data_IF_732057598282
#
_entry.id   IF_732057598282
#
_cell.length_a   1.000
_cell.length_b   1.000
_cell.length_c   1.000
_cell.angle_alpha   90.00
_cell.angle_beta   90.00
_cell.angle_gamma   90.00
#
_symmetry.space_group_name_H-M   'P 1'
#
loop_
_entity.id
_entity.type
_entity.pdbx_description
1 polymer ?
#
# COMPACT_ATOMS: atom_id res chain seq x y z
N UNK A 1 -25.63 -26.81 51.67
CA UNK A 1 -24.81 -26.77 52.80
C UNK A 1 -23.51 -26.44 52.41
N UNK A 2 -23.69 -25.02 52.63
CA UNK A 2 -22.54 -23.99 52.42
C UNK A 2 -21.60 -24.35 53.85
N UNK A 3 -20.20 -24.98 53.37
CA UNK A 3 -18.97 -25.30 54.30
C UNK A 3 -18.27 -24.15 54.58
N UNK A 4 -18.13 -23.57 55.83
CA UNK A 4 -17.93 -22.78 56.19
C UNK A 4 -15.69 -23.24 56.13
N UNK A 5 -15.51 -21.92 55.46
CA UNK A 5 -13.84 -22.04 55.39
C UNK A 5 -13.07 -22.63 56.76
N UNK A 6 -12.27 -23.71 56.95
CA UNK A 6 -11.78 -24.25 57.65
C UNK A 6 -10.49 -23.41 58.31
N UNK A 7 -10.61 -23.42 59.63
CA UNK A 7 -9.82 -22.16 60.68
C UNK A 7 -8.41 -22.35 60.16
N UNK A 8 -8.57 -20.72 60.18
CA UNK A 8 -7.13 -20.46 59.38
C UNK A 8 -5.98 -20.57 60.26
N UNK A 9 -4.70 -21.04 60.11
CA UNK A 9 -3.76 -21.59 60.80
C UNK A 9 -3.09 -20.90 61.62
N UNK A 10 -3.01 -19.43 61.08
CA UNK A 10 -2.45 -18.10 61.69
C UNK A 10 -3.54 -17.03 61.01
N UNK A 11 -3.08 -15.62 61.98
CA UNK A 11 -3.98 -14.58 61.45
C UNK A 11 -3.24 -13.76 60.34
N UNK A 12 -2.13 -14.59 59.84
CA UNK A 12 -1.45 -13.86 58.70
C UNK A 12 -2.05 -14.59 57.45
N UNK A 13 -2.73 -15.90 57.34
CA UNK A 13 -3.20 -16.76 56.66
C UNK A 13 -4.67 -15.97 56.31
N UNK A 14 -5.29 -15.46 57.55
CA UNK A 14 -6.80 -14.74 57.83
C UNK A 14 -6.37 -13.89 56.61
N UNK A 15 -5.60 -12.89 56.94
CA UNK A 15 -5.11 -11.66 56.51
C UNK A 15 -4.86 -11.83 55.14
N UNK A 16 -4.05 -12.65 54.74
CA UNK A 16 -3.96 -13.11 53.12
C UNK A 16 -5.46 -13.51 52.67
N UNK A 17 -5.56 -14.72 52.70
CA UNK A 17 -6.91 -15.01 52.17
C UNK A 17 -8.17 -14.31 52.11
N UNK A 18 -8.12 -13.48 53.34
CA UNK A 18 -9.38 -12.06 53.19
C UNK A 18 -9.19 -10.86 52.51
N UNK A 19 -8.15 -9.95 52.58
CA UNK A 19 -7.80 -8.96 51.85
C UNK A 19 -6.19 -8.66 50.96
N UNK A 20 -5.71 -9.73 50.72
CA UNK A 20 -4.79 -10.05 49.55
C UNK A 20 -3.52 -10.38 50.21
N UNK A 21 -2.40 -10.90 49.69
CA UNK A 21 -0.90 -10.90 49.76
C UNK A 21 -0.33 -9.53 49.19
N UNK A 22 1.13 -9.05 50.21
CA UNK A 22 1.77 -8.39 50.00
C UNK A 22 1.84 -8.25 47.93
N UNK A 23 2.34 -9.92 47.77
CA UNK A 23 2.88 -10.22 46.20
C UNK A 23 1.98 -9.80 45.32
N UNK A 24 0.75 -9.64 45.84
CA UNK A 24 -0.12 -9.67 44.68
C UNK A 24 -0.42 -8.15 44.82
N UNK A 25 -0.34 -7.60 46.12
CA UNK A 25 -0.40 -6.04 45.69
C UNK A 25 0.76 -5.20 45.11
N UNK A 26 1.80 -5.83 45.12
CA UNK A 26 3.16 -5.36 45.02
C UNK A 26 2.70 -5.41 43.43
N UNK A 27 2.87 -6.42 42.75
CA UNK A 27 2.40 -7.14 41.27
C UNK A 27 1.19 -6.04 40.54
N UNK A 28 0.56 -5.92 41.20
CA UNK A 28 -0.81 -4.72 40.87
C UNK A 28 0.09 -3.55 41.01
N UNK A 29 0.36 -2.93 41.87
CA UNK A 29 1.13 -1.64 41.53
C UNK A 29 2.19 -1.77 40.74
N UNK A 30 3.39 -2.49 40.42
CA UNK A 30 3.90 -2.68 39.44
C UNK A 30 3.74 -2.57 38.08
N UNK A 31 2.55 -3.69 37.77
CA UNK A 31 1.82 -3.41 36.82
C UNK A 31 1.17 -2.53 35.69
N UNK A 32 0.75 -1.38 37.27
CA UNK A 32 0.00 -0.31 37.15
C UNK A 32 1.16 0.56 36.59
N UNK A 33 1.90 0.89 37.36
CA UNK A 33 3.71 1.54 36.84
C UNK A 33 3.76 1.47 35.94
N UNK A 34 4.34 0.50 35.25
CA UNK A 34 4.50 0.22 33.93
C UNK A 34 3.23 0.36 32.90
N UNK A 35 2.25 -0.07 33.11
CA UNK A 35 1.00 0.94 32.28
C UNK A 35 1.01 2.16 32.33
N UNK A 36 1.56 3.06 33.30
CA UNK A 36 1.01 4.46 33.42
C UNK A 36 2.38 4.93 32.34
N UNK A 37 3.86 4.54 32.78
CA UNK A 37 5.11 4.41 31.81
C UNK A 37 4.84 4.52 30.26
N UNK A 38 3.85 3.54 30.40
CA UNK A 38 3.96 3.17 28.49
C UNK A 38 2.89 4.11 27.95
N UNK A 39 1.52 4.60 28.78
CA UNK A 39 0.49 5.30 28.30
C UNK A 39 1.51 6.63 27.96
N UNK A 40 2.72 7.45 28.83
CA UNK A 40 3.23 8.66 28.80
C UNK A 40 3.75 8.37 27.56
N UNK A 41 5.04 7.49 27.51
CA UNK A 41 5.44 7.40 26.43
C UNK A 41 4.67 7.22 25.01
N UNK A 42 3.44 6.90 24.63
CA UNK A 42 2.79 6.39 23.82
C UNK A 42 2.01 7.99 23.83
N UNK A 43 1.74 8.79 24.68
CA UNK A 43 1.02 10.46 24.70
C UNK A 43 2.53 11.25 24.04
N UNK A 44 3.89 10.79 24.52
CA UNK A 44 5.08 12.02 23.73
C UNK A 44 4.84 11.29 22.23
N UNK A 45 4.62 10.08 22.14
CA UNK A 45 4.75 9.67 20.16
C UNK A 45 3.83 10.34 19.37
N UNK A 46 2.57 10.42 19.93
CA UNK A 46 1.49 11.09 19.51
C UNK A 46 1.57 12.71 19.39
N UNK A 47 2.45 13.08 20.10
CA UNK A 47 2.69 14.81 20.36
C UNK A 47 3.47 15.41 18.98
N UNK A 48 4.52 14.04 19.44
CA UNK A 48 5.70 13.94 17.75
C UNK A 48 4.83 13.76 16.65
N UNK A 49 3.67 12.91 16.16
CA UNK A 49 3.65 12.88 14.97
C UNK A 49 2.28 13.74 14.69
N UNK A 50 1.61 14.18 16.12
CA UNK A 50 0.82 16.03 16.12
C UNK A 50 1.50 16.74 14.65
N UNK A 51 3.09 16.82 15.64
CA UNK A 51 3.57 18.48 15.51
C UNK A 51 4.87 17.97 13.80
N UNK A 52 5.00 16.47 13.97
CA UNK A 52 6.09 16.32 12.92
C UNK A 52 5.22 15.23 11.51
N UNK A 53 4.76 14.65 11.91
CA UNK A 53 4.23 13.80 10.98
C UNK A 53 3.21 13.87 10.02
N UNK A 54 2.59 15.32 10.28
CA UNK A 54 1.13 15.92 9.61
C UNK A 54 1.61 15.56 8.00
N UNK A 55 0.45 14.84 7.30
CA UNK A 55 0.38 15.41 5.87
C UNK A 55 -0.07 16.55 5.65
N UNK A 56 1.25 17.47 4.85
CA UNK A 56 0.95 18.79 5.18
C UNK A 56 2.33 19.67 4.20
N UNK A 57 3.51 18.95 4.13
CA UNK A 57 4.62 19.30 3.68
C UNK A 57 4.78 18.11 2.65
N UNK A 58 5.01 18.65 1.53
CA UNK A 58 5.69 18.04 0.27
C UNK A 58 6.95 17.74 0.84
N UNK A 59 7.62 16.20 0.46
CA UNK A 59 8.83 15.83 0.52
C UNK A 59 9.93 15.86 -0.60
N UNK A 60 11.00 16.13 -0.21
CA UNK A 60 11.69 16.01 -2.02
C UNK A 60 11.96 14.34 -2.11
N UNK A 61 11.84 13.88 -3.35
CA UNK A 61 11.83 12.55 -3.94
C UNK A 61 12.36 12.61 -5.56
N UNK A 62 13.58 11.27 -6.06
CA UNK A 62 13.76 11.33 -7.34
C UNK A 62 13.05 10.83 -8.31
N UNK A 63 12.76 11.58 -9.32
CA UNK A 63 11.74 11.33 -10.23
C UNK A 63 12.13 11.05 -11.60
N UNK A 64 12.54 10.24 -12.41
CA UNK A 64 13.13 9.92 -13.69
C UNK A 64 12.44 11.22 -14.50
N UNK A 65 13.23 11.61 -15.48
CA UNK A 65 12.95 12.87 -16.48
C UNK A 65 11.81 12.40 -16.96
N UNK A 66 11.75 11.02 -17.81
CA UNK A 66 10.92 10.64 -18.75
C UNK A 66 10.55 9.12 -18.46
N UNK A 67 9.66 8.28 -18.90
CA UNK A 67 9.03 7.06 -18.32
C UNK A 67 9.79 6.38 -20.66
N UNK A 68 10.02 7.48 -21.69
CA UNK A 68 10.44 6.54 -22.76
C UNK A 68 12.32 6.18 -22.18
N UNK A 69 12.38 4.99 -22.80
CA UNK A 69 13.44 4.24 -22.28
C UNK A 69 13.89 4.22 -24.02
N UNK A 70 13.99 5.37 -25.09
CA UNK A 70 14.38 5.50 -26.30
C UNK A 70 15.45 6.38 -25.87
N UNK A 71 15.43 7.22 -25.29
CA UNK A 71 15.77 8.88 -25.11
C UNK A 71 17.12 8.32 -24.20
N UNK A 72 18.28 9.31 -24.28
CA UNK A 72 18.48 9.08 -22.73
C UNK A 72 19.04 10.37 -22.87
N UNK A 73 18.39 10.26 -20.94
CA UNK A 73 18.44 12.22 -20.85
C UNK A 73 19.50 12.66 -19.29
N UNK A 74 19.58 13.80 -19.66
CA UNK A 74 21.16 13.45 -18.74
C UNK A 74 20.72 15.42 -18.48
N UNK A 75 20.58 14.97 -16.92
CA UNK A 75 20.82 13.84 -15.96
C UNK A 75 19.45 13.28 -16.14
N UNK A 76 19.71 12.21 -15.55
CA UNK A 76 18.51 10.73 -16.24
C UNK A 76 16.95 10.85 -14.99
N UNK A 77 17.14 11.54 -13.81
CA UNK A 77 16.67 11.95 -12.83
C UNK A 77 16.03 13.43 -12.13
N UNK A 78 15.24 13.97 -11.53
CA UNK A 78 15.18 15.16 -11.11
C UNK A 78 14.69 14.95 -10.11
N UNK A 79 14.75 15.98 -9.11
CA UNK A 79 14.40 16.05 -7.73
C UNK A 79 12.83 16.45 -7.86
N UNK A 80 11.55 16.10 -7.19
CA UNK A 80 10.48 16.97 -7.25
C UNK A 80 9.97 16.66 -5.59
N UNK A 81 8.97 17.77 -5.29
CA UNK A 81 8.23 17.90 -3.90
C UNK A 81 7.27 16.73 -4.36
N UNK A 82 6.90 16.12 -3.71
CA UNK A 82 5.39 15.14 -4.27
C UNK A 82 4.95 14.58 -2.49
N UNK A 83 3.41 14.26 -2.68
CA UNK A 83 2.89 14.03 -1.15
C UNK A 83 2.33 12.45 -1.86
N UNK A 84 2.83 11.66 -1.26
CA UNK A 84 2.55 10.17 -1.28
C UNK A 84 2.29 9.25 0.09
N UNK A 85 2.17 8.17 0.33
CA UNK A 85 1.97 7.30 1.67
C UNK A 85 3.07 7.58 2.78
N UNK A 86 4.10 8.02 2.19
CA UNK A 86 5.25 8.07 3.20
C UNK A 86 5.10 9.71 3.47
N UNK A 87 4.87 10.53 3.40
CA UNK A 87 4.63 12.06 3.36
C UNK A 87 4.83 12.49 4.87
N UNK A 88 3.18 12.18 4.97
CA UNK A 88 2.54 12.32 6.50
C UNK A 88 1.90 11.06 6.89
N UNK A 89 1.38 11.17 8.46
CA UNK A 89 0.56 10.35 8.50
C UNK A 89 -1.11 11.04 8.10
N UNK A 90 -2.10 9.37 7.64
CA UNK A 90 -3.43 10.04 7.65
C UNK A 90 -4.14 8.94 8.38
N UNK A 91 -5.21 9.16 8.46
CA UNK A 91 -6.44 8.10 9.45
C UNK A 91 -6.48 6.91 8.09
N UNK A 92 -7.18 5.79 8.41
CA UNK A 92 -7.08 4.52 8.20
C UNK A 92 -7.23 4.43 7.08
N UNK A 93 -8.04 4.94 6.46
CA UNK A 93 -9.11 5.04 5.03
C UNK A 93 -8.76 5.77 3.98
N UNK A 94 -7.50 6.83 4.63
CA UNK A 94 -7.14 8.32 4.12
C UNK A 94 -5.71 8.23 3.21
N UNK A 95 -4.99 9.15 2.41
CA UNK A 95 -3.89 8.86 1.73
C UNK A 95 -3.35 10.06 1.99
N UNK A 96 -1.84 10.40 1.95
CA UNK A 96 -1.37 11.97 1.76
C UNK A 96 -1.30 11.94 0.28
N UNK A 97 -2.41 13.23 -0.22
CA UNK A 97 -2.28 13.78 -1.61
C UNK A 97 -1.85 14.98 -1.47
N UNK A 98 -1.87 15.71 -2.74
CA UNK A 98 -1.36 17.49 -3.00
C UNK A 98 -2.60 17.71 -3.00
N UNK A 99 -2.87 18.36 -2.19
CA UNK A 99 -3.76 19.91 -2.46
C UNK A 99 -3.46 20.98 -3.32
N UNK A 100 -2.21 20.67 -3.41
CA UNK A 100 -1.44 21.91 -3.91
C UNK A 100 -0.63 21.89 -5.17
N UNK A 101 -0.26 21.97 -6.10
CA UNK A 101 0.39 21.72 -7.21
C UNK A 101 1.11 23.13 -8.09
N UNK A 102 1.98 23.12 -8.50
CA UNK A 102 2.42 24.47 -8.79
C UNK A 102 3.46 23.49 -10.39
N UNK A 103 3.41 24.06 -11.59
CA UNK A 103 3.83 23.45 -12.80
C UNK A 103 5.38 23.90 -13.13
N UNK A 104 6.46 23.06 -13.32
CA UNK A 104 7.93 23.51 -13.15
C UNK A 104 8.50 22.97 -14.71
N UNK A 105 9.26 23.73 -15.24
CA UNK A 105 9.75 23.60 -16.51
C UNK A 105 11.34 23.55 -16.27
N UNK A 106 11.78 21.88 -16.08
CA UNK A 106 13.36 21.27 -16.27
C UNK A 106 13.47 20.99 -17.27
N UNK A 107 15.21 21.38 -17.42
CA UNK A 107 15.92 21.24 -19.11
C UNK A 107 16.95 19.75 -18.93
N UNK A 108 17.01 19.14 -19.97
CA UNK A 108 17.56 17.96 -19.74
C UNK A 108 18.27 17.97 -21.08
N UNK A 109 19.52 17.80 -21.18
CA UNK A 109 20.17 17.31 -22.64
C UNK A 109 19.81 15.83 -22.76
N UNK A 110 19.54 15.22 -23.95
CA UNK A 110 18.71 14.25 -24.92
C UNK A 110 19.84 14.04 -26.17
N UNK A 111 20.25 12.44 -25.88
CA UNK A 111 20.97 11.78 -27.09
C UNK A 111 20.24 10.83 -27.48
N UNK A 112 20.24 10.59 -28.90
CA UNK A 112 19.38 9.55 -29.44
C UNK A 112 19.85 8.18 -29.47
N UNK A 113 21.49 8.48 -29.62
CA UNK A 113 22.34 7.20 -29.40
C UNK A 113 22.00 6.68 -27.43
N UNK A 114 21.89 5.66 -27.29
CA UNK A 114 21.79 4.93 -26.17
C UNK A 114 23.23 4.44 -25.95
N UNK A 115 24.56 4.11 -26.63
CA UNK A 115 25.72 3.95 -26.69
C UNK A 115 26.73 4.57 -27.12
N UNK A 116 26.83 6.19 -26.59
CA UNK A 116 28.14 6.89 -26.77
C UNK A 116 28.27 7.13 -25.52
N UNK A 117 29.88 6.39 -24.70
CA UNK A 117 30.47 6.80 -23.18
C UNK A 117 31.41 8.32 -24.07
N UNK A 118 31.18 9.06 -25.07
CA UNK A 118 31.96 10.42 -24.88
C UNK A 118 31.19 10.88 -26.30
N UNK A 119 30.21 11.23 -25.69
CA UNK A 119 29.69 12.09 -26.68
C UNK A 119 30.14 13.51 -26.23
N UNK A 120 30.92 14.18 -26.86
CA UNK A 120 31.46 15.52 -26.90
C UNK A 120 30.30 16.25 -26.80
N UNK A 121 29.90 18.05 -25.95
CA UNK A 121 29.07 19.00 -26.26
C UNK A 121 28.48 19.00 -27.15
N UNK A 122 29.28 18.51 -28.30
CA UNK A 122 28.48 19.35 -29.74
C UNK A 122 27.49 17.93 -30.33
N UNK A 123 26.86 17.26 -30.22
CA UNK A 123 25.44 16.35 -30.71
C UNK A 123 24.50 16.08 -29.68
N UNK A 124 24.48 17.01 -27.76
CA UNK A 124 23.36 17.00 -27.37
C UNK A 124 22.28 18.36 -27.30
N UNK A 125 21.36 17.57 -27.72
CA UNK A 125 19.58 18.69 -27.67
C UNK A 125 19.23 18.89 -26.60
N UNK A 126 19.39 20.15 -26.38
CA UNK A 126 18.10 20.27 -25.16
C UNK A 126 16.61 20.54 -24.96
N UNK A 127 16.29 20.13 -24.24
CA UNK A 127 14.86 19.88 -24.41
C UNK A 127 13.96 20.75 -22.59
N UNK A 128 13.27 20.89 -23.10
CA UNK A 128 12.52 21.36 -21.64
C UNK A 128 11.37 20.51 -20.92
N UNK A 129 11.03 19.83 -20.67
CA UNK A 129 10.05 18.92 -19.22
C UNK A 129 9.34 19.28 -18.65
N UNK A 130 7.67 19.25 -18.94
CA UNK A 130 7.28 20.05 -17.83
C UNK A 130 6.40 18.91 -16.36
N UNK A 131 6.90 19.13 -15.79
CA UNK A 131 6.47 18.49 -14.20
C UNK A 131 6.12 19.18 -13.33
N UNK A 132 5.07 18.24 -12.61
CA UNK A 132 4.06 18.82 -11.27
C UNK A 132 4.80 18.70 -10.17
N UNK A 133 5.13 20.06 -9.51
CA UNK A 133 5.63 19.90 -8.00
C UNK A 133 4.58 20.62 -7.23
N UNK A 134 4.37 19.20 -5.77
CA UNK A 134 3.64 19.75 -5.06
C UNK A 134 3.78 20.88 -3.97
N UNK A 135 2.99 21.44 -3.75
CA UNK A 135 3.59 23.18 -2.65
C UNK A 135 2.47 22.23 -1.74
N UNK A 136 1.22 21.90 -1.10
CA UNK A 136 0.70 22.13 -0.12
C UNK A 136 0.45 19.99 -0.29
N UNK A 137 0.10 19.59 0.93
CA UNK A 137 -0.71 18.25 0.98
C UNK A 137 -1.53 18.42 1.77
N UNK A 138 -2.36 17.16 2.11
CA UNK A 138 -3.67 16.83 2.55
C UNK A 138 -4.01 15.13 2.57
N UNK A 139 -4.49 14.49 4.10
CA UNK A 139 -5.48 13.62 3.64
C UNK A 139 -6.31 13.88 2.93
N UNK A 140 -6.57 12.69 2.05
CA UNK A 140 -8.15 12.68 1.03
C UNK A 140 -9.02 11.21 1.49
N UNK A 141 -9.66 10.89 1.26
CA UNK A 141 -10.63 9.75 1.56
C UNK A 141 -9.97 8.66 0.24
N UNK A 142 -9.29 7.18 0.74
CA UNK A 142 -9.03 6.65 -0.58
C UNK A 142 -10.18 5.71 -2.00
N UNK A 143 -10.43 6.54 -2.77
CA UNK A 143 -11.69 6.64 -3.39
C UNK A 143 -11.50 8.15 -4.41
N UNK A 144 -11.44 9.17 -3.36
CA UNK A 144 -12.03 10.83 -4.23
C UNK A 144 -11.03 11.19 -5.04
N UNK A 145 -10.00 10.73 -4.91
CA UNK A 145 -8.68 11.70 -5.72
C UNK A 145 -8.80 11.47 -7.19
N UNK A 146 -9.51 10.30 -7.40
CA UNK A 146 -9.97 9.76 -8.88
C UNK A 146 -11.15 10.41 -9.68
N UNK A 147 -11.70 10.76 -8.99
CA UNK A 147 -13.16 11.31 -9.24
C UNK A 147 -12.92 13.03 -9.58
N UNK A 148 -11.87 14.02 -8.96
CA UNK A 148 -12.21 15.57 -9.31
C UNK A 148 -10.71 15.66 -10.78
N UNK A 149 -10.80 14.99 -11.28
CA UNK A 149 -9.97 15.10 -12.86
C UNK A 149 -11.26 14.58 -14.28
N UNK A 150 -11.95 14.14 -14.06
CA UNK A 150 -13.15 13.29 -15.01
C UNK A 150 -14.65 14.24 -14.52
N UNK A 151 -14.56 15.17 -14.25
CA UNK A 151 -15.64 16.40 -14.64
C UNK A 151 -15.24 17.40 -15.51
N UNK A 152 -15.08 16.74 -16.87
CA UNK A 152 -15.32 17.28 -18.25
C UNK A 152 -14.97 16.63 -19.40
N UNK A 153 -16.43 15.93 -19.56
CA UNK A 153 -16.81 15.48 -20.69
C UNK A 153 -18.20 14.82 -20.33
N UNK A 154 -19.57 15.97 -20.90
CA UNK A 154 -20.85 15.00 -21.37
C UNK A 154 -21.35 13.60 -21.10
N UNK A 155 -22.09 13.47 -20.53
CA UNK A 155 -23.39 13.98 -20.63
C UNK A 155 -24.44 12.60 -21.18
N UNK A 156 -25.36 11.92 -20.66
CA UNK A 156 -26.71 10.73 -21.37
C UNK A 156 -25.82 9.46 -21.55
N UNK A 157 -26.46 8.44 -21.09
CA UNK A 157 -27.74 7.96 -20.77
C UNK A 157 -28.17 6.73 -20.21
N UNK A 158 -29.12 6.91 -18.89
CA UNK A 158 -29.68 5.77 -18.20
C UNK A 158 -29.49 4.62 -17.67
N UNK A 159 -30.71 4.67 -16.81
CA UNK A 159 -30.89 3.90 -15.51
C UNK A 159 -31.59 2.16 -16.51
N UNK A 160 -31.16 1.02 -15.83
CA UNK A 160 -32.19 0.45 -15.42
C UNK A 160 -31.03 -1.32 -15.03
N UNK A 161 -32.07 -1.90 -14.02
CA UNK A 161 -31.89 -3.04 -13.48
C UNK A 161 -31.84 -4.29 -13.85
N UNK A 162 -31.19 -5.08 -13.73
CA UNK A 162 -31.57 -6.64 -14.16
C UNK A 162 -30.35 -7.90 -13.87
N UNK A 163 -30.24 -8.47 -13.05
CA UNK A 163 -29.41 -9.90 -13.10
C UNK A 163 -30.07 -10.54 -14.04
N UNK A 164 -29.42 -11.76 -14.75
CA UNK A 164 -29.88 -12.94 -15.47
C UNK A 164 -29.07 -13.16 -16.26
N UNK A 165 -28.44 -15.14 -16.31
CA UNK A 165 -27.21 -15.38 -16.47
C UNK A 165 -27.49 -16.30 -18.23
N UNK A 166 -26.72 -16.32 -18.95
CA UNK A 166 -26.03 -17.37 -19.76
C UNK A 166 -26.07 -16.90 -21.33
N UNK A 167 -24.95 -17.27 -21.79
CA UNK A 167 -24.36 -17.84 -22.94
C UNK A 167 -24.57 -17.30 -24.02
N UNK A 168 -24.01 -17.12 -25.05
CA UNK A 168 -23.83 -16.76 -26.78
C UNK A 168 -22.84 -15.54 -26.90
N UNK A 169 -21.48 -15.39 -27.11
CA UNK A 169 -20.64 -15.23 -28.67
C UNK A 169 -21.11 -13.87 -28.90
N UNK A 170 -19.98 -12.69 -28.30
CA UNK A 170 -19.41 -12.26 -29.39
C UNK A 170 -17.77 -11.43 -28.85
N UNK A 171 -16.77 -12.09 -29.25
CA UNK A 171 -15.38 -11.87 -29.06
C UNK A 171 -14.92 -10.90 -28.19
N UNK A 172 -14.71 -10.80 -26.88
CA UNK A 172 -13.70 -9.80 -26.55
C UNK A 172 -12.97 -11.35 -25.44
N UNK A 173 -11.70 -10.95 -26.42
CA UNK A 173 -10.58 -11.91 -25.32
C UNK A 173 -10.41 -11.23 -24.47
N UNK A 174 -10.99 -11.18 -23.32
CA UNK A 174 -10.89 -10.41 -21.99
C UNK A 174 -11.18 -11.43 -20.91
N UNK A 175 -10.22 -11.89 -20.22
CA UNK A 175 -10.36 -12.74 -18.83
C UNK A 175 -10.81 -12.53 -17.81
N UNK A 176 -11.91 -12.77 -16.78
CA UNK A 176 -12.41 -12.51 -15.88
C UNK A 176 -11.23 -12.33 -14.83
N UNK A 177 -10.74 -11.08 -14.42
CA UNK A 177 -9.67 -10.79 -12.96
C UNK A 177 -9.95 -10.29 -11.92
N UNK A 178 -9.10 -10.57 -11.03
CA UNK A 178 -9.12 -9.71 -9.40
C UNK A 178 -9.61 -7.94 -9.31
N UNK A 179 -10.67 -7.78 -8.91
CA UNK A 179 -10.88 -6.15 -8.81
C UNK A 179 -9.57 -5.58 -9.58
N UNK A 180 -8.37 -5.32 -8.76
CA UNK A 180 -7.26 -4.91 -9.19
C UNK A 180 -6.56 -4.96 -10.70
N UNK A 181 -6.72 -6.15 -11.16
CA UNK A 181 -5.88 -7.12 -11.99
C UNK A 181 -6.57 -6.47 -13.46
N UNK A 182 -6.24 -6.37 -14.08
CA UNK A 182 -6.52 -6.18 -15.57
C UNK A 182 -6.42 -7.90 -16.39
N UNK A 183 -7.41 -7.59 -17.05
CA UNK A 183 -6.97 -8.45 -18.71
C UNK A 183 -5.75 -8.06 -19.59
N UNK A 184 -4.67 -9.16 -19.30
CA UNK A 184 -3.70 -8.96 -20.06
C UNK A 184 -3.96 -9.66 -21.26
N UNK A 185 -3.62 -9.83 -22.65
CA UNK A 185 -3.73 -10.66 -23.91
C UNK A 185 -2.10 -11.04 -24.57
N UNK A 186 -1.24 -12.30 -24.21
CA UNK A 186 -0.47 -12.60 -25.11
C UNK A 186 -0.90 -12.72 -26.32
N UNK A 187 0.34 -12.70 -27.02
CA UNK A 187 0.55 -12.72 -28.86
C UNK A 187 0.00 -14.07 -29.10
N UNK A 188 -0.24 -15.04 -28.41
CA UNK A 188 -0.69 -16.47 -28.44
C UNK A 188 -1.96 -16.68 -27.95
N UNK A 189 -3.15 -15.41 -27.46
CA UNK A 189 -4.14 -15.87 -27.41
C UNK A 189 -4.68 -16.26 -26.26
N UNK A 190 -3.27 -16.38 -24.99
CA UNK A 190 -3.72 -16.55 -23.75
C UNK A 190 -4.11 -15.13 -23.06
N UNK A 191 -5.04 -14.87 -22.59
CA UNK A 191 -5.52 -14.35 -21.16
C UNK A 191 -4.74 -14.17 -19.99
N UNK A 192 -4.54 -13.26 -19.56
CA UNK A 192 -3.50 -13.27 -18.01
C UNK A 192 -3.92 -11.87 -17.40
N UNK A 193 -4.09 -12.14 -16.17
CA UNK A 193 -4.37 -11.13 -15.02
C UNK A 193 -2.96 -10.28 -14.57
N UNK A 194 -2.62 -8.92 -14.82
CA UNK A 194 -1.62 -8.51 -14.75
C UNK A 194 -2.01 -6.72 -14.43
N UNK A 195 -0.76 -6.13 -14.34
CA UNK A 195 -0.91 -4.59 -13.89
C UNK A 195 -0.81 -3.94 -15.16
N UNK A 196 -1.73 -2.92 -15.88
CA UNK A 196 -1.80 -2.99 -17.15
C UNK A 196 -0.79 -1.06 -17.20
N UNK A 197 -0.70 -0.49 -15.75
CA UNK A 197 0.58 0.29 -15.61
C UNK A 197 0.29 1.39 -14.00
N UNK A 198 1.76 1.11 -13.68
CA UNK A 198 1.56 1.84 -12.17
C UNK A 198 0.23 1.96 -11.22
N UNK A 199 -0.27 1.27 -11.33
CA UNK A 199 -1.71 0.68 -10.47
C UNK A 199 -1.10 0.23 -9.15
N UNK A 200 -0.89 1.32 -7.94
CA UNK A 200 -0.56 0.86 -7.13
C UNK A 200 -1.30 -0.30 -6.05
N UNK A 201 -2.21 -0.10 -5.89
CA UNK A 201 -3.49 -1.52 -5.80
C UNK A 201 -2.45 -2.73 -6.00
N UNK A 202 -2.91 -2.97 -7.51
CA UNK A 202 -2.35 -3.90 -8.73
C UNK A 202 -1.07 -4.58 -7.85
N UNK A 203 -0.29 -3.11 -7.55
CA UNK A 203 1.33 -3.77 -7.31
C UNK A 203 1.50 -4.49 -6.08
N UNK A 204 0.59 -3.88 -5.35
CA UNK A 204 1.00 -3.98 -3.93
C UNK A 204 -0.03 -5.58 -3.67
N UNK A 205 -1.10 -5.88 -4.26
CA UNK A 205 -1.66 -7.11 -4.39
C UNK A 205 -0.31 -8.27 -5.12
N UNK A 206 0.11 -7.75 -5.94
CA UNK A 206 1.17 -8.82 -6.82
C UNK A 206 2.43 -9.46 -6.25
N UNK A 207 2.91 -8.01 -5.51
CA UNK A 207 4.39 -8.28 -4.57
C UNK A 207 3.79 -8.72 -3.19
N UNK A 208 2.29 -9.12 -2.92
CA UNK A 208 2.04 -10.13 -1.75
C UNK A 208 1.94 -9.27 0.00
N UNK A 209 1.99 -7.61 -0.52
CA UNK A 209 1.58 -6.46 0.80
C UNK A 209 0.25 -6.99 0.62
N UNK A 210 -0.33 -7.44 0.56
CA UNK A 210 -2.21 -6.93 0.45
C UNK A 210 -2.83 -8.52 0.27
N UNK A 211 -3.87 -8.89 0.94
CA UNK A 211 -4.39 -10.09 0.53
C UNK A 211 -5.96 -9.78 0.33
N UNK A 212 -5.87 -11.17 -0.48
CA UNK A 212 -7.34 -10.95 -1.30
C UNK A 212 -8.78 -10.72 -0.86
N UNK A 213 -9.89 -10.12 -1.03
CA UNK A 213 -10.90 -9.99 -0.35
C UNK A 213 -11.57 -11.72 -0.09
N UNK A 214 -12.23 -12.13 0.25
CA UNK A 214 -13.27 -13.61 0.51
C UNK A 214 -13.80 -13.13 -0.61
N UNK A 215 -14.70 -12.78 -1.09
CA UNK A 215 -14.85 -12.64 -2.54
C UNK A 215 -14.04 -13.08 -4.00
N UNK A 216 -13.49 -12.37 -3.34
CA UNK A 216 -12.20 -12.67 -5.01
C UNK A 216 -11.63 -13.90 -4.67
N UNK A 217 -10.85 -14.48 -3.24
CA UNK A 217 -10.74 -15.87 -2.87
C UNK A 217 -11.70 -16.79 -3.39
N UNK A 218 -13.02 -16.59 -3.36
CA UNK A 218 -14.14 -17.57 -3.70
C UNK A 218 -13.88 -17.77 -5.05
N UNK A 219 -13.86 -16.07 -5.70
CA UNK A 219 -13.96 -16.44 -7.33
C UNK A 219 -12.74 -17.30 -8.29
N UNK A 220 -11.87 -17.08 -7.24
CA UNK A 220 -10.75 -17.64 -8.05
C UNK A 220 -10.69 -19.29 -7.80
N UNK A 221 -11.08 -19.23 -6.33
CA UNK A 221 -11.00 -20.66 -6.29
C UNK A 221 -12.32 -21.48 -6.58
N UNK A 222 -13.01 -21.14 -7.17
CA UNK A 222 -14.66 -21.42 -8.22
C UNK A 222 -14.30 -21.56 -9.65
N UNK A 223 -12.65 -21.06 -9.76
CA UNK A 223 -12.60 -21.08 -11.16
C UNK A 223 -13.16 -19.85 -12.21
N UNK A 224 -13.80 -18.59 -11.25
CA UNK A 224 -14.76 -17.83 -12.19
C UNK A 224 -14.05 -16.41 -12.41
N UNK A 225 -12.61 -16.23 -12.05
CA UNK A 225 -11.52 -15.42 -11.83
C UNK A 225 -10.32 -16.24 -12.58
N UNK A 226 -9.63 -15.67 -13.45
CA UNK A 226 -7.74 -16.54 -13.23
C UNK A 226 -7.46 -15.75 -11.75
N UNK A 227 -6.74 -16.51 -12.15
CA UNK A 227 -5.33 -16.39 -10.77
C UNK A 227 -4.65 -15.03 -11.40
N UNK A 228 -4.02 -13.91 -10.52
CA UNK A 228 -3.45 -13.40 -10.75
C UNK A 228 -1.62 -13.49 -10.96
N UNK A 229 -0.96 -12.79 -11.52
CA UNK A 229 0.53 -13.17 -11.78
C UNK A 229 1.31 -12.14 -11.10
N UNK A 230 1.57 -12.78 -10.09
CA UNK A 230 2.43 -12.46 -8.72
C UNK A 230 3.39 -12.10 -9.33
N UNK A 231 4.44 -11.16 -8.53
CA UNK A 231 5.73 -10.55 -8.61
C UNK A 231 6.69 -11.71 -8.25
N UNK A 232 6.78 -12.69 -7.22
CA UNK A 232 7.30 -13.10 -6.51
C UNK A 232 7.11 -14.64 -6.35
N UNK A 233 6.72 -15.22 -7.26
CA UNK A 233 6.53 -16.71 -6.98
C UNK A 233 4.60 -16.95 -7.66
N UNK A 234 4.07 -18.16 -7.34
CA UNK A 234 2.69 -18.46 -7.58
C UNK A 234 1.62 -17.84 -6.69
N UNK A 235 0.33 -17.33 -6.88
CA UNK A 235 -0.29 -16.84 -5.70
C UNK A 235 -0.88 -18.06 -5.20
N UNK A 236 -0.81 -18.23 -3.73
CA UNK A 236 -0.83 -19.06 -2.68
C UNK A 236 -2.38 -19.15 -2.07
N UNK A 237 -3.25 -20.05 -2.60
CA UNK A 237 -4.61 -20.30 -2.57
C UNK A 237 -4.87 -20.79 -1.01
N UNK A 238 -4.21 -20.85 -0.36
CA UNK A 238 -4.66 -21.08 1.37
C UNK A 238 -4.28 -19.71 2.11
N UNK A 239 -3.57 -18.78 1.85
CA UNK A 239 -3.53 -17.52 2.49
C UNK A 239 -4.12 -16.38 1.68
N UNK A 240 -4.01 -17.01 0.54
CA UNK A 240 -5.04 -15.76 -0.24
C UNK A 240 -4.38 -14.69 -0.64
N UNK A 241 -3.91 -14.94 -1.23
CA UNK A 241 -2.25 -13.29 -1.29
C UNK A 241 -1.02 -14.23 -2.29
N UNK A 242 -0.24 -13.35 -2.66
CA UNK A 242 0.47 -13.46 -3.74
C UNK A 242 2.15 -13.95 -2.87
N UNK A 243 3.08 -14.74 -2.80
CA UNK A 243 4.03 -14.05 -2.08
C UNK A 243 5.00 -13.04 -2.14
N UNK A 244 5.28 -12.44 -0.86
CA UNK A 244 6.44 -11.54 -0.85
C UNK A 244 7.87 -12.03 -1.06
N UNK A 245 8.41 -11.14 -1.69
CA UNK A 245 10.25 -11.11 -1.46
C UNK A 245 10.81 -11.62 -0.90
N UNK A 246 10.27 -11.49 1.00
CA UNK A 246 11.11 -12.19 2.64
C UNK A 246 10.86 -13.85 1.86
N UNK A 247 9.08 -13.87 1.28
CA UNK A 247 8.92 -15.35 1.60
C UNK A 247 10.01 -16.39 0.44
N UNK A 248 10.60 -16.02 -0.40
CA UNK A 248 11.20 -16.19 -0.70
C UNK A 248 12.62 -17.22 -0.33
N UNK A 249 12.77 -16.23 0.21
CA UNK A 249 14.66 -16.01 1.09
C UNK A 249 14.34 -16.94 2.31
N UNK A 250 13.20 -17.15 2.29
CA UNK A 250 12.90 -18.52 3.71
C UNK A 250 12.83 -19.25 3.20
N UNK A 251 12.24 -19.95 1.64
CA UNK A 251 12.24 -21.40 1.43
C UNK A 251 13.66 -21.60 0.54
N UNK A 252 14.56 -20.26 0.53
CA UNK A 252 16.07 -20.68 -0.12
C UNK A 252 16.56 -21.49 1.01
N UNK A 253 16.86 -20.61 2.54
CA UNK A 253 16.99 -20.59 3.90
C UNK A 253 15.80 -20.79 4.96
N UNK A 254 15.73 -22.11 4.90
CA UNK A 254 14.75 -22.52 5.96
C UNK A 254 15.54 -22.15 7.43
N UNK A 255 15.21 -20.59 8.27
CA UNK A 255 15.93 -20.47 9.77
C UNK A 255 15.52 -21.52 10.02
N UNK A 256 16.20 -22.47 10.93
CA UNK A 256 15.54 -22.93 11.80
C UNK A 256 14.67 -22.65 12.84
N UNK A 257 13.60 -23.12 12.99
CA UNK A 257 12.79 -22.99 14.29
C UNK A 257 12.73 -23.97 15.15
#
# INVERSE_FOLDING_TARGET
MQSYPGKYQSLTDYKQANFGSKDAVERSYSAYSSSQHDRYQAKQHMERMIRDGICKVPKPKIVPASNDRTKLFTPQCTILHRCEDDTGCCGPTQTCAPKLTHEVQLYFYVSSDSYVQNVGQRQQNTIALTFSNHTECHCVERGSSSAARAQNQNSLENSAEGSGGSSGTTSSSSCTCPRHFKSVNDNESQCYCDCVSSDRDCIRFKEGFESFSMETRKCIRSKKCNVPRCEYGLYNRHEGRCPKKSDRFNEHFPQYR
#
